data_IF_713917022590
#
_entry.id   IF_713917022590
#
_cell.length_a   1.000
_cell.length_b   1.000
_cell.length_c   1.000
_cell.angle_alpha   90.00
_cell.angle_beta   90.00
_cell.angle_gamma   90.00
#
_symmetry.space_group_name_H-M   'P 1'
#
loop_
_entity.id
_entity.type
_entity.pdbx_description
1 polymer ?
#
# COMPACT_ATOMS: atom_id res chain seq x y z
N UNK A 1 4.22 12.29 -56.84
CA UNK A 1 4.95 12.75 -55.55
C UNK A 1 4.03 12.44 -54.35
N UNK A 2 2.73 11.77 -54.74
CA UNK A 2 1.88 11.57 -53.49
C UNK A 2 2.27 10.22 -52.98
N UNK A 3 3.30 9.77 -52.03
CA UNK A 3 3.58 8.84 -51.19
C UNK A 3 4.32 9.84 -50.03
N UNK A 4 5.16 10.59 -50.57
CA UNK A 4 5.92 11.85 -49.67
C UNK A 4 5.01 12.47 -48.45
N UNK A 5 3.99 12.75 -49.07
CA UNK A 5 3.24 13.31 -48.22
C UNK A 5 2.17 12.89 -47.00
N UNK A 6 1.82 11.43 -47.18
CA UNK A 6 1.61 10.52 -46.62
C UNK A 6 2.34 10.06 -45.43
N UNK A 7 3.41 9.67 -45.92
CA UNK A 7 4.44 9.65 -44.63
C UNK A 7 5.05 10.56 -43.83
N UNK A 8 4.98 12.24 -44.35
CA UNK A 8 4.68 13.29 -43.45
C UNK A 8 4.11 13.57 -42.56
N UNK A 9 2.43 13.15 -42.72
CA UNK A 9 1.62 12.92 -42.22
C UNK A 9 0.98 12.13 -41.14
N UNK A 10 1.37 10.85 -41.18
CA UNK A 10 1.67 9.96 -40.46
C UNK A 10 2.89 10.05 -39.23
N UNK A 11 3.94 10.90 -39.64
CA UNK A 11 4.76 10.99 -38.74
C UNK A 11 4.76 12.43 -37.40
N UNK A 12 3.98 13.53 -38.33
CA UNK A 12 2.78 14.33 -37.20
C UNK A 12 2.08 13.69 -36.40
N UNK A 13 1.06 12.47 -36.89
CA UNK A 13 0.04 12.24 -36.40
C UNK A 13 1.22 11.21 -34.82
N UNK A 14 1.97 10.14 -35.12
CA UNK A 14 2.87 9.79 -34.47
C UNK A 14 3.45 10.66 -33.24
N UNK A 15 3.83 12.46 -33.74
CA UNK A 15 4.20 13.15 -32.65
C UNK A 15 3.30 13.23 -31.74
N UNK A 16 1.88 13.86 -32.49
CA UNK A 16 0.89 13.95 -31.62
C UNK A 16 0.57 13.36 -30.69
N UNK A 17 0.45 11.51 -31.21
CA UNK A 17 0.07 10.81 -29.97
C UNK A 17 0.83 10.77 -28.77
N UNK A 18 2.53 10.89 -28.99
CA UNK A 18 3.42 10.80 -28.13
C UNK A 18 3.10 12.03 -27.22
N UNK A 19 2.83 13.11 -27.82
CA UNK A 19 2.83 14.56 -26.54
C UNK A 19 1.51 13.74 -25.73
N UNK A 20 0.58 13.49 -26.63
CA UNK A 20 -1.16 13.09 -25.89
C UNK A 20 -0.46 12.75 -24.47
N UNK A 21 -0.01 11.22 -24.83
CA UNK A 21 0.73 10.26 -24.08
C UNK A 21 1.61 11.20 -22.84
N UNK A 22 2.50 11.64 -23.13
CA UNK A 22 3.38 12.29 -22.03
C UNK A 22 2.33 13.44 -20.96
N UNK A 23 1.66 13.94 -21.41
CA UNK A 23 1.00 14.54 -20.79
C UNK A 23 -0.46 14.43 -20.10
N UNK A 24 -0.53 12.85 -20.71
CA UNK A 24 -1.55 11.85 -19.73
C UNK A 24 -0.92 11.21 -18.52
N UNK A 25 0.42 10.74 -18.52
CA UNK A 25 1.40 10.19 -17.64
C UNK A 25 1.58 11.18 -16.88
N UNK A 26 1.83 12.66 -17.23
CA UNK A 26 2.13 14.01 -15.99
C UNK A 26 1.28 13.65 -15.15
N UNK A 27 -0.24 13.79 -15.22
CA UNK A 27 -1.29 13.45 -13.89
C UNK A 27 -1.54 12.42 -13.37
N UNK A 28 -0.54 11.64 -13.68
CA UNK A 28 -0.55 10.12 -12.88
C UNK A 28 0.25 10.72 -11.71
N UNK A 29 -0.55 10.36 -10.66
CA UNK A 29 0.16 10.63 -9.17
C UNK A 29 1.34 9.09 -9.09
N UNK A 30 2.37 8.95 -9.64
CA UNK A 30 3.33 7.81 -8.87
C UNK A 30 3.47 8.35 -7.64
N UNK A 31 3.68 7.32 -6.75
CA UNK A 31 4.35 7.27 -5.40
C UNK A 31 5.42 7.27 -5.22
N UNK A 32 6.50 8.23 -4.25
CA UNK A 32 7.72 8.80 -4.17
C UNK A 32 8.82 6.98 -4.13
N UNK A 33 8.34 6.41 -2.78
CA UNK A 33 8.39 5.04 -2.67
C UNK A 33 7.08 4.61 -1.62
N UNK A 34 7.45 3.17 -2.27
CA UNK A 34 5.91 2.21 -2.24
C UNK A 34 6.96 0.95 -1.15
N UNK A 35 6.18 0.55 0.01
CA UNK A 35 6.46 -0.60 0.49
C UNK A 35 5.50 -1.58 0.64
N UNK A 36 5.67 -2.64 -0.15
CA UNK A 36 4.51 -3.35 0.69
C UNK A 36 5.15 -4.78 1.43
N UNK A 37 4.85 -5.16 2.84
CA UNK A 37 4.65 -5.55 3.60
C UNK A 37 3.94 -7.03 3.68
N UNK A 38 4.03 -8.33 3.84
CA UNK A 38 3.36 -9.50 3.69
C UNK A 38 3.00 -9.47 4.99
N UNK A 39 1.33 -9.98 5.34
CA UNK A 39 0.34 -9.86 6.80
C UNK A 39 0.44 -11.28 6.55
N UNK A 40 0.12 -12.00 7.67
CA UNK A 40 -0.38 -13.05 8.09
C UNK A 40 -0.84 -13.14 9.18
N UNK A 41 -2.14 -13.94 9.91
CA UNK A 41 -3.21 -14.33 11.02
C UNK A 41 -3.46 -16.00 11.09
N UNK A 42 -3.37 -16.21 12.12
CA UNK A 42 -4.10 -17.67 12.49
C UNK A 42 -5.13 -17.24 12.59
N UNK A 43 -6.85 -18.23 12.29
CA UNK A 43 -7.59 -17.38 13.15
C UNK A 43 -8.34 -18.83 13.78
N UNK A 44 -8.22 -19.21 15.12
CA UNK A 44 -8.26 -20.61 15.87
C UNK A 44 -8.82 -20.25 16.74
N UNK A 45 -8.37 -21.50 17.74
CA UNK A 45 -9.55 -21.44 19.26
C UNK A 45 -8.98 -21.08 20.22
N UNK A 46 -7.84 -20.39 20.47
CA UNK A 46 -6.92 -19.72 21.27
C UNK A 46 -6.11 -18.65 20.53
N UNK A 47 -5.61 -17.74 21.46
CA UNK A 47 -4.39 -16.73 21.48
C UNK A 47 -2.97 -17.32 21.38
N UNK A 48 -2.34 -16.58 20.42
CA UNK A 48 -0.83 -16.65 20.21
C UNK A 48 -0.20 -16.28 19.34
N UNK A 49 0.96 -15.81 20.18
CA UNK A 49 2.09 -14.50 19.18
C UNK A 49 3.49 -15.39 18.52
N UNK A 50 2.93 -14.52 17.40
CA UNK A 50 4.61 -14.60 16.99
C UNK A 50 5.35 -13.53 16.68
N UNK A 51 6.58 -13.88 17.22
CA UNK A 51 7.52 -13.14 17.74
C UNK A 51 8.64 -12.80 16.15
N UNK A 52 8.42 -13.35 15.24
CA UNK A 52 8.85 -13.32 14.36
C UNK A 52 9.34 -12.11 13.34
N UNK A 53 10.36 -11.24 13.79
CA UNK A 53 10.01 -9.48 13.37
C UNK A 53 10.96 -9.56 11.86
N UNK A 54 10.94 -10.69 11.26
CA UNK A 54 11.19 -10.45 9.59
C UNK A 54 9.78 -10.60 8.92
N UNK A 55 8.52 -10.78 9.12
CA UNK A 55 6.95 -10.74 8.95
C UNK A 55 6.21 -9.73 9.65
N UNK A 56 5.10 -9.18 9.51
CA UNK A 56 4.08 -8.56 10.24
C UNK A 56 3.29 -9.51 10.27
N UNK A 57 3.31 -10.43 11.30
CA UNK A 57 2.44 -11.95 11.71
C UNK A 57 2.11 -10.73 13.18
N UNK A 58 0.41 -11.21 13.13
CA UNK A 58 -0.63 -11.24 14.49
C UNK A 58 -0.42 -12.55 14.92
N UNK A 59 -0.04 -13.44 15.00
CA UNK A 59 0.16 -14.90 15.44
C UNK A 59 -1.34 -15.22 15.20
N UNK A 60 -1.78 -15.93 16.38
CA UNK A 60 -3.31 -16.85 16.52
C UNK A 60 -3.88 -15.88 17.17
N UNK A 61 -5.49 -15.70 16.58
CA UNK A 61 -6.58 -14.46 17.31
C UNK A 61 -7.51 -15.79 17.28
N UNK A 62 -7.98 -15.90 18.33
CA UNK A 62 -9.20 -15.98 18.71
C UNK A 62 -10.35 -15.74 18.66
N UNK A 63 -11.75 -16.02 18.43
CA UNK A 63 -13.37 -15.53 18.56
C UNK A 63 -13.12 -14.30 19.49
N UNK A 64 -13.64 -13.25 18.80
CA UNK A 64 -13.98 -11.89 19.19
C UNK A 64 -12.80 -11.66 19.98
N UNK A 65 -11.67 -11.76 19.57
CA UNK A 65 -10.45 -11.05 20.21
C UNK A 65 -9.85 -10.29 18.88
N UNK A 66 -8.91 -9.69 19.27
CA UNK A 66 -8.14 -8.67 18.06
C UNK A 66 -6.40 -9.10 18.60
N UNK A 67 -5.71 -8.45 17.55
CA UNK A 67 -4.03 -8.70 17.99
C UNK A 67 -3.51 -7.52 17.08
N UNK A 68 -2.53 -6.68 17.60
CA UNK A 68 -1.82 -5.38 17.28
C UNK A 68 -0.43 -5.28 17.29
N UNK A 69 0.17 -4.76 16.10
CA UNK A 69 1.64 -4.42 15.89
C UNK A 69 1.65 -3.15 15.63
N UNK A 70 2.67 -2.16 16.16
CA UNK A 70 3.41 -1.07 15.54
C UNK A 70 4.22 -1.20 14.85
N UNK A 71 3.88 -0.28 13.32
CA UNK A 71 5.08 -0.30 12.64
C UNK A 71 5.40 1.25 12.55
N UNK A 72 6.99 1.68 13.02
CA UNK A 72 7.48 3.13 12.95
C UNK A 72 7.50 3.32 11.18
N UNK A 73 6.60 4.41 10.65
CA UNK A 73 6.68 4.91 9.01
C UNK A 73 7.48 6.38 9.60
N UNK A 74 9.18 6.32 8.57
CA UNK A 74 9.78 7.21 8.86
C UNK A 74 9.72 8.56 7.54
N UNK A 75 9.88 9.36 7.46
CA UNK A 75 9.86 10.10 6.05
C UNK A 75 11.26 11.07 5.68
N UNK A 76 12.18 10.26 5.18
CA UNK A 76 13.72 10.82 5.06
C UNK A 76 13.94 11.39 3.88
N UNK A 77 13.22 11.95 3.97
CA UNK A 77 13.34 13.39 2.38
C UNK A 77 13.26 14.64 3.35
N UNK A 78 13.90 15.70 2.52
CA UNK A 78 13.70 16.71 2.93
C UNK A 78 12.96 18.03 2.96
N UNK A 79 11.47 17.62 2.37
CA UNK A 79 10.19 17.93 2.39
C UNK A 79 9.32 16.88 3.20
N UNK A 80 7.97 17.82 2.93
CA UNK A 80 6.95 16.69 3.71
C UNK A 80 6.25 15.75 2.80
N UNK A 81 5.37 14.86 3.52
CA UNK A 81 5.22 13.85 2.37
C UNK A 81 3.70 12.88 2.67
N UNK A 82 3.11 12.32 1.82
CA UNK A 82 2.10 11.82 2.28
C UNK A 82 1.90 10.57 1.99
N UNK A 83 1.26 9.98 2.83
CA UNK A 83 1.43 8.34 3.14
C UNK A 83 -0.12 8.09 3.07
N UNK A 84 -0.44 6.98 2.64
CA UNK A 84 -1.51 6.33 1.63
C UNK A 84 -1.40 4.51 2.40
N UNK A 85 -1.93 4.13 3.04
CA UNK A 85 -1.84 2.50 3.47
C UNK A 85 -2.95 2.18 2.94
N UNK A 86 -3.22 0.47 2.30
CA UNK A 86 -3.65 -0.18 1.83
C UNK A 86 -3.26 -1.54 2.03
N UNK A 87 -4.71 -2.24 2.81
CA UNK A 87 -4.33 -3.60 2.95
C UNK A 87 -5.23 -4.75 1.65
N UNK A 88 -4.67 -5.47 1.21
CA UNK A 88 -4.89 -6.52 0.02
C UNK A 88 -4.71 -7.84 0.59
N UNK A 89 -5.51 -8.82 -0.03
CA UNK A 89 -6.11 -9.83 0.50
C UNK A 89 -7.07 -10.29 1.20
N UNK A 90 -6.70 -11.48 1.92
CA UNK A 90 -7.70 -11.83 2.50
C UNK A 90 -7.62 -10.83 3.79
N UNK A 91 -6.91 -10.54 4.59
CA UNK A 91 -6.69 -9.68 5.67
C UNK A 91 -7.28 -8.38 5.90
N UNK A 92 -7.91 -8.09 4.34
CA UNK A 92 -7.90 -6.33 4.19
C UNK A 92 -9.78 -5.98 4.74
N UNK A 93 -10.67 -7.11 5.41
CA UNK A 93 -11.79 -6.64 6.07
C UNK A 93 -11.50 -6.42 7.47
N UNK A 94 -10.55 -7.07 7.69
CA UNK A 94 -9.92 -7.22 9.10
C UNK A 94 -8.41 -6.68 10.04
N UNK A 95 -8.19 -6.05 9.30
CA UNK A 95 -7.28 -4.96 9.31
C UNK A 95 -7.88 -3.83 9.49
N UNK A 96 -7.36 -3.41 10.67
CA UNK A 96 -7.82 -1.45 11.06
C UNK A 96 -6.31 -1.08 11.27
N UNK A 97 -6.22 0.38 10.29
CA UNK A 97 -4.81 1.16 10.74
C UNK A 97 -5.29 2.10 11.40
N UNK A 98 -4.40 2.72 12.86
CA UNK A 98 -4.49 3.54 14.09
C UNK A 98 -4.87 5.11 13.05
N UNK A 99 -3.74 5.33 11.85
CA UNK A 99 -3.82 6.49 10.87
C UNK A 99 -3.82 5.99 9.77
N UNK A 100 -4.48 6.46 8.65
CA UNK A 100 -4.41 6.72 7.05
C UNK A 100 -4.38 7.97 6.26
N UNK A 101 -3.92 7.94 5.24
CA UNK A 101 -4.28 9.55 4.62
C UNK A 101 -4.10 10.47 5.66
N UNK A 102 -1.91 10.43 5.85
CA UNK A 102 -1.71 11.51 7.02
C UNK A 102 -0.47 12.20 6.03
N UNK A 103 0.24 12.97 7.04
CA UNK A 103 1.40 13.93 6.26
C UNK A 103 2.48 13.72 7.13
N UNK A 104 3.49 13.64 6.80
CA UNK A 104 5.24 13.37 7.79
C UNK A 104 5.90 14.74 7.14
N UNK A 105 6.02 15.69 8.25
CA UNK A 105 7.37 16.28 7.95
C UNK A 105 8.72 15.86 7.97
N UNK A 106 9.48 16.63 7.39
CA UNK A 106 10.68 16.58 6.80
C UNK A 106 11.13 15.74 8.36
N UNK A 107 11.73 14.21 7.88
CA UNK A 107 12.57 14.29 9.06
C UNK A 107 11.62 13.48 10.21
N UNK A 108 10.34 13.73 10.08
CA UNK A 108 9.23 12.81 10.85
C UNK A 108 9.13 11.43 11.34
N UNK A 109 8.96 11.01 11.93
CA UNK A 109 8.89 9.40 12.49
C UNK A 109 7.54 9.21 13.07
N UNK A 110 6.50 8.75 12.97
CA UNK A 110 5.48 7.96 12.99
C UNK A 110 5.09 6.36 13.52
N UNK A 111 4.74 6.25 14.69
CA UNK A 111 4.18 4.68 14.65
C UNK A 111 2.45 4.79 14.44
N UNK A 112 2.83 3.79 13.46
CA UNK A 112 0.86 3.46 12.93
C UNK A 112 0.90 2.12 13.48
N UNK A 113 -0.26 1.87 14.38
CA UNK A 113 -0.77 0.94 14.87
C UNK A 113 -1.91 -0.01 14.05
N UNK A 114 -1.46 -1.21 13.62
CA UNK A 114 -2.03 -2.26 12.96
C UNK A 114 -2.89 -3.07 13.58
N UNK A 115 -4.09 -3.11 13.57
CA UNK A 115 -4.63 -4.28 14.40
C UNK A 115 -5.44 -5.78 13.41
N UNK A 116 -5.43 -6.75 13.70
CA UNK A 116 -6.73 -7.54 13.19
C UNK A 116 -7.25 -7.65 14.45
N UNK A 117 -8.76 -8.09 13.91
CA UNK A 117 -9.61 -8.25 14.49
C UNK A 117 -10.49 -9.40 13.53
N UNK A 118 -10.86 -10.10 14.48
CA UNK A 118 -11.59 -11.50 14.06
C UNK A 118 -13.19 -11.88 13.80
N UNK A 119 -13.54 -10.16 13.86
CA UNK A 119 -14.99 -10.36 13.38
C UNK A 119 -15.70 -10.63 12.08
N UNK A 120 -16.67 -11.67 11.72
CA UNK A 120 -16.73 -12.12 10.61
C UNK A 120 -16.35 -13.17 10.36
N UNK A 121 -15.02 -13.72 10.88
CA UNK A 121 -14.24 -15.14 10.79
C UNK A 121 -14.78 -15.86 11.22
N UNK A 122 -15.17 -17.34 10.36
CA UNK A 122 -16.20 -18.31 10.75
C UNK A 122 -15.15 -19.67 10.25
N UNK A 123 -14.24 -19.71 9.43
CA UNK A 123 -13.17 -20.80 9.10
C UNK A 123 -11.93 -20.28 10.16
N UNK A 124 -11.40 -21.93 11.05
CA UNK A 124 -10.30 -21.81 12.14
C UNK A 124 -9.36 -22.13 10.19
N UNK A 125 -8.46 -21.21 9.88
CA UNK A 125 -7.50 -21.35 8.80
C UNK A 125 -6.58 -20.33 9.00
N UNK A 126 -5.36 -20.08 8.03
CA UNK A 126 -4.40 -18.81 8.10
C UNK A 126 -5.12 -18.07 7.14
N UNK A 127 -4.77 -16.89 7.49
CA UNK A 127 -5.23 -15.70 6.37
C UNK A 127 -3.92 -14.93 6.31
N UNK A 128 -3.99 -14.61 4.72
CA UNK A 128 -2.98 -13.80 4.65
C UNK A 128 -3.22 -12.62 3.27
N UNK A 129 -2.46 -11.79 3.66
CA UNK A 129 -2.46 -10.57 2.43
C UNK A 129 -1.18 -9.80 2.77
N UNK A 130 -1.33 -8.28 2.26
CA UNK A 130 -0.08 -7.50 2.03
C UNK A 130 -0.33 -6.31 2.81
N UNK A 131 0.11 -4.93 3.33
CA UNK A 131 0.02 -3.83 3.56
C UNK A 131 0.85 -3.45 2.33
N UNK A 132 0.26 -2.28 1.60
CA UNK A 132 0.72 -1.07 0.80
C UNK A 132 0.88 0.19 1.38
N UNK A 133 2.04 0.32 1.45
CA UNK A 133 2.12 1.78 1.91
C UNK A 133 3.26 2.99 0.78
N UNK A 134 2.47 3.65 0.78
CA UNK A 134 2.92 4.65 0.03
C UNK A 134 2.94 6.03 0.06
N UNK A 135 4.34 6.30 -0.45
CA UNK A 135 4.50 7.78 0.29
C UNK A 135 4.08 8.69 -1.23
N UNK A 136 4.01 10.15 -1.32
CA UNK A 136 3.29 11.26 -2.63
C UNK A 136 4.35 12.22 -1.98
N UNK A 137 4.34 12.83 -3.28
CA UNK A 137 4.55 14.21 -2.71
C UNK A 137 3.78 15.26 -2.55
N UNK A 138 3.43 16.23 -1.72
CA UNK A 138 2.72 16.96 -1.23
C UNK A 138 2.19 18.07 -2.28
#
# INVERSE_FOLDING_TARGET
MVQKKGKKRNRILLVLLVLILIVLVSFMKFPLASSEIPVTFIFGNHSGFDLNPEILSFGMISSSSSSSRGIVVSNDFDYPVKIIIEAKGQIRSNLIVSENDFYLEPFESREVIFSIHSFGLTEFKKYEGSVLINSYSV
#
